data_IF_312148006619
#
_entry.id   IF_312148006619
#
_cell.length_a   1.000
_cell.length_b   1.000
_cell.length_c   1.000
_cell.angle_alpha   90.00
_cell.angle_beta   90.00
_cell.angle_gamma   90.00
#
_symmetry.space_group_name_H-M   'P 1'
#
loop_
_entity.id
_entity.type
_entity.pdbx_description
1 polymer ?
#
# COMPACT_ATOMS: atom_id res chain seq x y z
N UNK A 1 12.44 -42.81 46.96
CA UNK A 1 11.64 -42.49 44.94
C UNK A 1 10.95 -41.42 45.17
N UNK A 2 11.46 -39.84 45.49
CA UNK A 2 10.56 -38.73 45.54
C UNK A 2 10.70 -37.74 44.45
N UNK A 3 11.56 -37.94 43.25
CA UNK A 3 11.94 -37.39 41.99
C UNK A 3 10.86 -37.53 40.75
N UNK A 4 10.00 -38.62 40.62
CA UNK A 4 9.12 -38.67 39.57
C UNK A 4 7.96 -37.65 39.89
N UNK A 5 7.67 -37.73 40.65
CA UNK A 5 5.85 -36.37 40.62
C UNK A 5 6.02 -34.97 41.36
N UNK A 6 7.53 -34.74 40.57
CA UNK A 6 7.44 -32.96 40.19
C UNK A 6 7.46 -32.60 38.78
N UNK A 7 7.60 -33.80 38.14
CA UNK A 7 7.87 -33.06 36.76
C UNK A 7 6.44 -32.57 35.87
N UNK A 8 5.27 -33.15 36.32
CA UNK A 8 3.91 -33.06 36.04
C UNK A 8 3.66 -31.27 36.53
N UNK A 9 4.05 -30.87 37.45
CA UNK A 9 3.42 -29.70 38.16
C UNK A 9 4.71 -28.56 37.31
N UNK A 10 5.57 -29.06 36.83
CA UNK A 10 6.37 -27.87 35.78
C UNK A 10 5.85 -27.71 34.69
N UNK A 11 5.62 -29.08 33.84
CA UNK A 11 5.72 -28.86 32.59
C UNK A 11 3.42 -28.01 32.54
N UNK A 12 3.17 -28.47 33.74
CA UNK A 12 1.42 -27.23 33.34
C UNK A 12 1.98 -25.88 33.96
N UNK A 13 2.96 -25.23 34.44
CA UNK A 13 3.48 -23.88 34.74
C UNK A 13 3.35 -22.95 33.68
N UNK A 14 4.31 -24.04 32.42
CA UNK A 14 4.84 -23.14 31.13
C UNK A 14 3.63 -23.43 30.47
N UNK A 15 2.85 -24.19 29.97
CA UNK A 15 2.10 -24.38 28.93
C UNK A 15 1.08 -22.82 28.69
N UNK A 16 0.65 -22.42 29.63
CA UNK A 16 -0.50 -21.69 30.18
C UNK A 16 0.43 -19.75 29.60
N UNK A 17 1.70 -19.23 29.96
CA UNK A 17 2.16 -17.80 29.84
C UNK A 17 2.02 -17.53 28.12
N UNK A 18 2.03 -18.45 27.52
CA UNK A 18 2.49 -18.40 25.67
C UNK A 18 1.23 -18.33 25.07
N UNK A 19 -0.20 -18.48 25.24
CA UNK A 19 -1.22 -19.03 24.63
C UNK A 19 -2.00 -17.66 24.56
N UNK A 20 -1.60 -16.60 25.38
CA UNK A 20 -2.53 -14.99 25.67
C UNK A 20 -2.95 -14.00 24.08
N UNK A 21 -1.74 -13.99 23.60
CA UNK A 21 -1.41 -12.95 22.31
C UNK A 21 -2.35 -13.07 21.13
N UNK A 22 -3.12 -14.33 21.23
CA UNK A 22 -3.73 -14.56 19.97
C UNK A 22 -4.99 -14.49 19.76
N UNK A 23 -6.04 -14.14 21.39
CA UNK A 23 -7.04 -14.36 21.29
C UNK A 23 -7.72 -12.79 21.97
N UNK A 24 -6.60 -11.98 22.08
CA UNK A 24 -7.28 -10.22 22.22
C UNK A 24 -7.04 -9.36 20.99
N UNK A 25 -7.96 -8.84 20.60
CA UNK A 25 -8.44 -8.35 20.19
C UNK A 25 -7.75 -7.22 19.48
N UNK A 26 -6.55 -7.18 18.17
CA UNK A 26 -5.27 -5.84 17.47
C UNK A 26 -6.29 -4.74 17.70
N UNK A 27 -6.02 -3.84 18.64
CA UNK A 27 -5.79 -2.60 17.92
C UNK A 27 -5.54 -2.14 16.34
N UNK A 28 -6.52 -2.08 15.77
CA UNK A 28 -6.62 -1.65 14.50
C UNK A 28 -6.66 0.44 14.75
N UNK A 29 -5.01 0.92 14.34
CA UNK A 29 -5.27 2.30 14.68
C UNK A 29 -5.40 2.79 13.34
N UNK A 30 -6.07 3.83 12.80
CA UNK A 30 -5.96 4.39 11.83
C UNK A 30 -5.04 5.38 11.42
N UNK A 31 -4.53 5.08 9.68
CA UNK A 31 -3.77 6.27 9.46
C UNK A 31 -3.77 7.11 9.52
N UNK A 32 -3.04 7.95 9.81
CA UNK A 32 -3.02 9.75 10.55
C UNK A 32 -3.35 10.20 8.28
N UNK A 33 -3.83 11.58 8.53
CA UNK A 33 -4.25 11.96 7.00
C UNK A 33 -2.78 12.47 6.16
N UNK A 34 -1.53 12.63 6.97
CA UNK A 34 -0.51 12.65 6.55
C UNK A 34 0.16 11.45 5.66
N UNK A 35 0.10 10.32 7.05
CA UNK A 35 0.33 9.02 6.48
C UNK A 35 -0.35 8.47 5.07
N UNK A 36 -1.58 8.56 4.95
CA UNK A 36 -2.52 8.56 3.98
C UNK A 36 -2.01 9.19 2.60
N UNK A 37 -1.90 10.76 2.23
CA UNK A 37 -1.35 11.62 1.50
C UNK A 37 -0.06 10.58 1.22
N UNK A 38 1.20 10.40 2.10
CA UNK A 38 2.22 9.73 1.55
C UNK A 38 1.84 8.91 0.65
N UNK A 39 1.13 7.91 1.12
CA UNK A 39 1.17 6.50 0.28
C UNK A 39 0.30 6.88 -0.90
N UNK A 40 -1.17 7.90 -1.10
CA UNK A 40 -1.44 8.04 -1.69
C UNK A 40 -0.35 9.09 -3.48
N UNK A 41 0.78 10.03 -2.53
CA UNK A 41 1.45 10.41 -3.52
C UNK A 41 2.48 9.31 -4.55
N UNK A 42 2.44 8.17 -3.92
CA UNK A 42 3.67 7.29 -4.35
C UNK A 42 2.66 6.32 -5.93
N UNK A 43 1.21 6.41 -6.06
CA UNK A 43 0.22 6.21 -6.91
C UNK A 43 -0.45 6.89 -7.55
N UNK A 44 -0.38 8.29 -7.16
CA UNK A 44 -0.46 9.64 -8.32
C UNK A 44 0.42 9.95 -9.45
N UNK A 45 -0.23 9.84 -10.14
CA UNK A 45 0.57 10.71 -11.70
C UNK A 45 -0.11 12.01 -12.10
N UNK A 46 0.74 12.49 -12.31
CA UNK A 46 0.32 14.10 -13.14
C UNK A 46 0.64 13.82 -14.82
N UNK A 47 -0.64 14.28 -15.20
CA UNK A 47 -0.78 14.37 -17.10
C UNK A 47 -0.20 15.14 -17.52
N UNK A 48 0.39 15.60 -18.08
CA UNK A 48 1.49 16.65 -18.82
C UNK A 48 1.21 16.43 -20.24
N UNK A 49 0.49 17.29 -20.90
CA UNK A 49 0.34 17.49 -22.63
C UNK A 49 0.78 18.70 -22.68
N UNK A 50 1.45 18.71 -24.01
CA UNK A 50 2.52 19.34 -24.60
C UNK A 50 1.10 21.23 -25.19
N UNK A 51 0.02 20.85 -25.08
CA UNK A 51 -0.46 21.71 -25.94
C UNK A 51 -1.58 22.31 -24.48
N UNK A 52 -1.14 22.53 -23.01
CA UNK A 52 -1.45 23.06 -22.20
C UNK A 52 -2.70 21.84 -21.41
N UNK A 53 -2.83 20.65 -21.71
CA UNK A 53 -3.98 19.85 -21.21
C UNK A 53 -2.88 18.82 -20.45
N UNK A 54 -3.55 19.35 -18.93
CA UNK A 54 -2.68 18.57 -17.96
C UNK A 54 -3.93 18.42 -16.67
N UNK A 55 -3.51 17.26 -16.10
CA UNK A 55 -4.40 16.75 -15.01
C UNK A 55 -3.74 15.40 -14.58
N UNK A 56 -4.24 14.73 -13.19
CA UNK A 56 -3.51 14.31 -12.49
C UNK A 56 -4.59 12.77 -12.57
N UNK A 57 -3.68 11.37 -12.39
CA UNK A 57 -4.72 10.50 -12.59
C UNK A 57 -3.76 9.28 -11.33
N UNK A 58 -4.68 7.92 -11.35
CA UNK A 58 -4.27 7.29 -10.05
C UNK A 58 -3.57 5.76 -10.66
N UNK A 59 -2.59 4.99 -10.88
CA UNK A 59 -2.02 3.71 -10.90
C UNK A 59 -3.49 2.98 -10.11
N UNK A 60 -3.69 1.87 -10.96
CA UNK A 60 -4.81 1.11 -10.45
C UNK A 60 -4.43 -0.17 -10.86
N UNK A 61 -3.61 -0.83 -11.43
CA UNK A 61 -3.13 -1.89 -11.79
C UNK A 61 -1.01 -2.23 -12.26
N UNK A 62 -1.04 -3.30 -11.95
CA UNK A 62 0.29 -3.42 -12.94
C UNK A 62 0.38 -4.70 -13.89
N UNK A 63 0.72 -5.36 -14.83
CA UNK A 63 1.65 -6.61 -15.09
C UNK A 63 2.30 -5.91 -15.90
N UNK A 64 3.16 -7.06 -15.43
CA UNK A 64 5.13 -6.85 -15.51
C UNK A 64 5.26 -5.36 -15.20
N UNK A 65 5.61 -5.09 -16.53
CA UNK A 65 6.20 -3.43 -16.82
C UNK A 65 5.31 -2.55 -17.33
N UNK A 66 4.02 -3.46 -17.32
CA UNK A 66 2.90 -1.98 -17.67
C UNK A 66 1.91 -1.58 -16.60
N UNK A 67 1.99 -0.42 -16.07
CA UNK A 67 1.45 0.14 -15.49
C UNK A 67 0.03 0.86 -15.99
N UNK A 68 -1.51 0.89 -15.37
CA UNK A 68 -2.79 1.04 -16.29
C UNK A 68 -2.93 2.39 -15.13
N UNK A 69 -3.84 3.30 -15.67
CA UNK A 69 -3.56 4.96 -15.31
C UNK A 69 -5.35 4.88 -15.45
N UNK A 70 -6.23 5.43 -14.30
CA UNK A 70 -7.47 6.24 -14.34
C UNK A 70 -6.81 7.26 -14.16
N UNK A 71 -7.53 8.22 -15.19
CA UNK A 71 -7.73 9.73 -15.23
C UNK A 71 -9.16 10.06 -15.75
N UNK A 72 -9.94 11.65 -15.45
CA UNK A 72 -10.61 12.08 -15.74
C UNK A 72 -10.37 12.12 -17.49
N UNK A 73 -12.26 11.70 -18.30
CA UNK A 73 -12.20 11.64 -19.45
C UNK A 73 -11.67 12.99 -20.29
N UNK A 74 -11.91 14.53 -19.41
CA UNK A 74 -11.00 15.97 -19.93
C UNK A 74 -10.09 15.80 -20.02
N UNK A 75 -9.39 15.02 -19.20
CA UNK A 75 -7.61 15.61 -19.29
C UNK A 75 -7.37 15.28 -20.24
N UNK A 76 -7.62 13.81 -21.01
CA UNK A 76 -7.14 13.24 -22.32
C UNK A 76 -8.25 13.01 -23.66
N UNK A 77 -9.37 13.75 -23.24
CA UNK A 77 -10.05 14.13 -24.25
C UNK A 77 -9.45 14.63 -25.78
N UNK A 78 -8.89 15.37 -25.58
CA UNK A 78 -7.75 16.10 -27.25
C UNK A 78 -6.88 15.33 -27.12
N UNK A 79 -6.41 15.08 -28.35
CA UNK A 79 -5.42 14.38 -28.99
C UNK A 79 -3.94 15.50 -28.87
N UNK A 80 -2.99 15.13 -27.72
CA UNK A 80 -2.17 15.42 -27.15
C UNK A 80 -0.77 14.32 -26.68
N UNK A 81 0.73 15.18 -26.88
CA UNK A 81 1.70 14.37 -26.60
C UNK A 81 1.88 14.52 -25.05
N UNK A 82 0.95 13.33 -24.47
CA UNK A 82 0.78 12.80 -22.77
C UNK A 82 2.03 12.20 -22.56
N UNK A 83 2.67 13.22 -21.26
CA UNK A 83 3.13 12.32 -20.24
C UNK A 83 3.29 12.11 -19.25
N UNK A 84 3.71 10.98 -18.58
CA UNK A 84 2.81 10.43 -16.91
C UNK A 84 4.45 11.06 -16.06
N UNK A 85 3.85 12.16 -15.56
CA UNK A 85 5.15 12.29 -14.28
C UNK A 85 4.38 11.54 -13.28
N UNK A 86 5.75 10.61 -12.52
CA UNK A 86 5.03 9.95 -11.58
C UNK A 86 6.23 10.16 -10.12
N UNK A 87 5.63 9.60 -9.06
CA UNK A 87 6.47 9.81 -7.69
C UNK A 87 7.70 10.16 -7.76
N UNK A 88 9.01 9.36 -8.77
CA UNK A 88 10.00 9.37 -9.01
C UNK A 88 10.70 10.86 -9.51
N UNK A 89 9.70 11.56 -10.35
CA UNK A 89 9.54 13.15 -11.03
C UNK A 89 10.59 12.26 -12.08
N UNK A 90 10.18 11.03 -12.59
CA UNK A 90 10.43 10.61 -14.21
C UNK A 90 9.51 11.36 -15.36
N UNK A 91 9.44 11.70 -16.43
CA UNK A 91 8.62 11.08 -17.40
C UNK A 91 8.38 9.82 -18.28
N UNK A 92 7.19 9.35 -18.69
CA UNK A 92 6.70 8.45 -19.54
C UNK A 92 5.73 8.60 -20.61
N UNK A 93 5.56 8.28 -21.30
CA UNK A 93 5.00 7.90 -22.73
C UNK A 93 4.02 6.98 -22.27
N UNK A 94 2.79 7.49 -22.94
CA UNK A 94 1.56 6.54 -22.78
C UNK A 94 1.84 5.78 -24.28
N UNK A 95 1.00 4.48 -24.07
CA UNK A 95 0.69 3.80 -25.68
C UNK A 95 -0.58 3.41 -26.19
#
# INVERSE_FOLDING_TARGET
MRFYNQLPNLLAGTALTTAVVIILPQAAFALSGRQVNDIAREVTVLFRGTRGQHGSGVIIAKSDQTYYVLTAHHVVRREDDYKLVTADKQAYAID
#
